data_IF_341587384249
#
_entry.id   IF_341587384249
#
_cell.length_a   1.000
_cell.length_b   1.000
_cell.length_c   1.000
_cell.angle_alpha   90.00
_cell.angle_beta   90.00
_cell.angle_gamma   90.00
#
_symmetry.space_group_name_H-M   'P 1'
#
loop_
_entity.id
_entity.type
_entity.pdbx_description
1 polymer ?
#
# COMPACT_ATOMS: atom_id res chain seq x y z
N UNK A 1 41.66 -55.65 -25.59
CA UNK A 1 42.55 -54.65 -25.17
C UNK A 1 43.73 -54.08 -25.94
N UNK A 2 43.89 -52.57 -26.48
CA UNK A 2 44.64 -52.38 -27.15
C UNK A 2 45.93 -51.95 -26.74
N UNK A 3 46.96 -51.80 -27.18
CA UNK A 3 48.32 -51.52 -27.16
C UNK A 3 48.69 -50.13 -26.38
N UNK A 4 47.43 -49.70 -26.50
CA UNK A 4 48.09 -47.82 -26.05
C UNK A 4 47.97 -48.10 -24.59
N UNK A 5 47.84 -48.87 -23.68
CA UNK A 5 47.79 -48.49 -22.06
C UNK A 5 48.91 -49.23 -21.54
N UNK A 6 49.90 -49.11 -22.02
CA UNK A 6 50.99 -49.88 -21.59
C UNK A 6 52.50 -48.51 -21.02
N UNK A 7 51.74 -47.75 -21.66
CA UNK A 7 52.55 -45.92 -21.48
C UNK A 7 52.58 -45.16 -20.23
N UNK A 8 51.37 -45.43 -19.21
CA UNK A 8 50.60 -44.61 -18.22
C UNK A 8 50.63 -45.35 -17.09
N UNK A 9 51.33 -46.48 -16.90
CA UNK A 9 51.66 -46.90 -15.27
C UNK A 9 52.36 -46.48 -14.54
N UNK A 10 53.19 -45.07 -14.83
CA UNK A 10 54.79 -45.00 -13.82
C UNK A 10 54.04 -43.76 -13.73
N UNK A 11 52.58 -42.80 -13.65
CA UNK A 11 52.68 -41.50 -13.63
C UNK A 11 51.27 -41.89 -11.98
N UNK A 12 51.76 -40.91 -11.24
CA UNK A 12 51.02 -41.04 -10.05
C UNK A 12 49.30 -40.45 -10.01
N UNK A 13 48.59 -41.58 -9.29
CA UNK A 13 47.02 -41.63 -9.42
C UNK A 13 46.34 -40.31 -9.54
N UNK A 14 46.83 -39.38 -8.95
CA UNK A 14 46.13 -37.98 -8.75
C UNK A 14 46.39 -37.40 -10.01
N UNK A 15 47.46 -37.61 -10.86
CA UNK A 15 47.54 -37.01 -12.19
C UNK A 15 46.74 -37.73 -13.21
N UNK A 16 47.12 -39.41 -12.95
CA UNK A 16 45.99 -40.02 -14.03
C UNK A 16 44.50 -39.45 -14.39
N UNK A 17 44.06 -39.72 -12.89
CA UNK A 17 42.42 -39.19 -12.26
C UNK A 17 42.54 -37.51 -13.48
N UNK A 18 43.39 -36.40 -13.05
CA UNK A 18 43.51 -35.38 -13.39
C UNK A 18 43.26 -35.65 -15.00
N UNK A 19 43.79 -36.56 -15.84
CA UNK A 19 44.00 -36.62 -17.11
C UNK A 19 42.81 -36.91 -18.00
N UNK A 20 42.25 -37.98 -16.95
CA UNK A 20 40.92 -38.65 -17.40
C UNK A 20 40.03 -37.59 -17.41
N UNK A 21 39.67 -36.79 -16.12
CA UNK A 21 38.50 -36.40 -16.11
C UNK A 21 38.59 -35.00 -16.22
N UNK A 22 39.88 -34.05 -16.58
CA UNK A 22 39.99 -32.99 -17.04
C UNK A 22 40.37 -32.68 -18.79
N UNK A 23 41.58 -32.87 -18.69
CA UNK A 23 42.42 -33.55 -19.96
C UNK A 23 41.58 -34.14 -21.48
N UNK A 24 41.57 -35.07 -21.60
CA UNK A 24 41.03 -35.75 -21.90
C UNK A 24 39.50 -35.58 -22.49
N UNK A 25 38.83 -34.97 -21.67
CA UNK A 25 37.42 -34.55 -21.88
C UNK A 25 37.51 -32.94 -22.78
N UNK A 26 38.22 -31.90 -22.08
CA UNK A 26 38.68 -31.03 -22.83
C UNK A 26 39.02 -30.83 -23.85
N UNK A 27 40.01 -32.26 -24.76
CA UNK A 27 40.54 -32.43 -25.88
C UNK A 27 38.92 -33.22 -26.81
N UNK A 28 38.25 -33.44 -26.25
CA UNK A 28 37.25 -33.55 -26.91
C UNK A 28 37.31 -35.15 -27.27
N UNK A 29 38.23 -35.88 -26.46
CA UNK A 29 38.16 -37.16 -27.24
C UNK A 29 37.25 -38.39 -26.22
N UNK A 30 36.29 -37.76 -25.38
CA UNK A 30 35.33 -38.96 -24.48
C UNK A 30 33.86 -38.27 -24.82
N UNK A 31 33.05 -37.78 -25.57
CA UNK A 31 31.90 -37.00 -25.75
C UNK A 31 30.83 -37.82 -24.91
N UNK A 32 30.78 -39.08 -24.81
CA UNK A 32 29.76 -39.70 -23.80
C UNK A 32 30.34 -39.12 -22.24
N UNK A 33 31.19 -38.79 -22.13
CA UNK A 33 31.21 -38.16 -20.75
C UNK A 33 30.95 -36.55 -20.40
N UNK A 34 30.96 -36.19 -21.75
CA UNK A 34 30.89 -34.41 -21.94
C UNK A 34 29.44 -34.74 -21.53
N UNK A 35 28.16 -35.34 -22.51
CA UNK A 35 27.40 -35.52 -23.01
C UNK A 35 26.80 -36.11 -21.01
N UNK A 36 26.84 -37.25 -20.85
CA UNK A 36 26.19 -37.33 -19.99
C UNK A 36 26.74 -36.33 -18.45
N UNK A 37 27.67 -35.76 -18.55
CA UNK A 37 27.80 -34.79 -17.05
C UNK A 37 26.86 -33.65 -18.06
N UNK A 38 27.34 -32.96 -18.93
CA UNK A 38 26.09 -31.94 -19.30
C UNK A 38 24.54 -32.27 -19.03
N UNK A 39 23.75 -33.61 -19.80
CA UNK A 39 23.01 -33.85 -19.20
C UNK A 39 22.18 -34.15 -17.69
N UNK A 40 23.04 -34.19 -16.87
CA UNK A 40 23.10 -34.23 -15.22
C UNK A 40 23.08 -32.95 -14.41
N UNK A 41 24.01 -32.18 -15.37
CA UNK A 41 24.29 -30.75 -14.77
C UNK A 41 22.57 -30.34 -15.17
N UNK A 42 21.82 -30.45 -16.59
CA UNK A 42 20.42 -29.30 -16.90
C UNK A 42 19.51 -30.84 -16.28
N UNK A 43 19.32 -31.73 -16.38
CA UNK A 43 18.79 -32.13 -14.87
C UNK A 43 18.56 -31.51 -13.38
N UNK A 44 19.78 -31.41 -12.92
CA UNK A 44 20.08 -31.15 -11.72
C UNK A 44 19.27 -29.61 -11.61
N UNK A 45 19.72 -28.84 -12.35
CA UNK A 45 18.98 -27.40 -12.71
C UNK A 45 17.96 -27.14 -12.92
N UNK A 46 17.25 -28.53 -13.62
CA UNK A 46 15.22 -28.37 -13.60
C UNK A 46 15.13 -28.87 -12.47
N UNK A 47 15.57 -29.55 -11.55
CA UNK A 47 14.98 -30.07 -10.20
C UNK A 47 15.25 -29.17 -9.51
N UNK A 48 15.79 -28.32 -9.30
CA UNK A 48 16.38 -27.16 -8.41
C UNK A 48 15.27 -26.47 -8.73
N UNK A 49 15.24 -25.64 -9.96
CA UNK A 49 14.32 -24.69 -10.63
C UNK A 49 12.80 -25.48 -9.97
N UNK A 50 12.30 -26.62 -10.45
CA UNK A 50 11.06 -27.52 -10.24
C UNK A 50 10.50 -27.54 -8.97
N UNK A 51 11.53 -27.76 -8.15
CA UNK A 51 11.44 -27.82 -6.51
C UNK A 51 11.20 -26.15 -6.15
N UNK A 52 11.61 -25.44 -6.64
CA UNK A 52 11.82 -24.05 -5.98
C UNK A 52 9.90 -23.45 -6.39
N UNK A 53 10.03 -23.45 -7.57
CA UNK A 53 8.47 -22.81 -7.93
C UNK A 53 7.60 -24.10 -7.55
N UNK A 54 7.85 -25.39 -7.25
CA UNK A 54 6.59 -26.20 -6.78
C UNK A 54 6.51 -26.09 -5.80
N UNK A 55 7.38 -25.37 -4.55
CA UNK A 55 7.17 -25.10 -3.06
C UNK A 55 6.07 -23.83 -3.50
N UNK A 56 6.66 -22.62 -4.34
CA UNK A 56 6.04 -21.47 -4.00
C UNK A 56 4.55 -21.57 -4.91
N UNK A 57 4.60 -22.41 -5.85
CA UNK A 57 3.02 -22.50 -6.66
C UNK A 57 2.25 -23.45 -5.19
N UNK A 58 2.65 -24.48 -4.84
CA UNK A 58 2.37 -25.34 -4.07
C UNK A 58 1.79 -24.39 -2.78
N UNK A 59 2.44 -23.92 -2.71
CA UNK A 59 2.29 -23.00 -1.10
C UNK A 59 1.13 -21.65 -1.40
N UNK A 60 1.00 -21.18 -3.26
CA UNK A 60 -0.13 -20.02 -3.24
C UNK A 60 -1.06 -21.15 -4.01
N UNK A 61 -1.35 -22.01 -3.70
CA UNK A 61 -2.33 -23.26 -3.93
C UNK A 61 -3.31 -23.42 -3.12
N UNK A 62 -2.46 -23.82 -1.86
CA UNK A 62 -2.79 -23.78 -0.38
C UNK A 62 -3.10 -23.02 0.40
N UNK A 63 -2.81 -21.87 0.00
CA UNK A 63 -3.20 -20.29 0.38
C UNK A 63 -4.44 -19.71 -0.51
N UNK A 64 -4.77 -19.94 -1.67
CA UNK A 64 -5.88 -19.42 -2.51
C UNK A 64 -6.51 -20.69 -1.93
N UNK A 65 -6.69 -22.05 -1.46
CA UNK A 65 -8.04 -22.83 -0.81
C UNK A 65 -8.27 -22.73 0.21
N UNK A 66 -7.13 -21.97 1.48
CA UNK A 66 -7.62 -21.69 2.51
C UNK A 66 -8.42 -20.19 3.03
N UNK A 67 -8.35 -19.42 2.11
CA UNK A 67 -8.96 -18.07 1.86
C UNK A 67 -9.75 -17.67 0.80
N UNK A 68 -10.24 -18.91 0.13
CA UNK A 68 -11.35 -18.41 -1.32
C UNK A 68 -12.11 -17.62 -1.19
N UNK A 69 -12.22 -16.17 -0.85
CA UNK A 69 -13.74 -15.76 -1.29
C UNK A 69 -14.06 -15.56 -2.82
N UNK A 70 -15.49 -15.81 -2.72
CA UNK A 70 -16.36 -15.96 -3.81
C UNK A 70 -15.88 -14.85 -5.14
N UNK A 71 -15.59 -14.71 -6.38
CA UNK A 71 -15.67 -13.84 -7.11
C UNK A 71 -16.40 -12.46 -6.77
N UNK A 72 -17.45 -12.71 -6.84
CA UNK A 72 -19.02 -11.45 -6.20
C UNK A 72 -18.21 -11.04 -5.05
N UNK A 73 -17.90 -11.18 -4.59
CA UNK A 73 -17.69 -11.27 -2.86
C UNK A 73 -16.01 -10.15 -2.68
N UNK A 74 -14.99 -10.94 -3.43
CA UNK A 74 -13.77 -10.20 -3.78
C UNK A 74 -14.33 -9.11 -4.60
N UNK A 75 -15.33 -8.59 -6.07
CA UNK A 75 -15.62 -7.60 -6.53
C UNK A 75 -15.74 -6.51 -5.67
N UNK A 76 -17.27 -6.89 -4.34
CA UNK A 76 -17.50 -5.82 -3.46
C UNK A 76 -16.73 -5.37 -2.35
N UNK A 77 -15.78 -6.32 -1.85
CA UNK A 77 -14.37 -5.85 -1.15
C UNK A 77 -13.78 -4.96 -1.80
N UNK A 78 -13.11 -5.18 -2.98
CA UNK A 78 -13.00 -4.21 -3.56
C UNK A 78 -13.40 -2.72 -4.22
N UNK A 79 -14.62 -2.69 -4.56
CA UNK A 79 -15.41 -1.81 -4.22
C UNK A 79 -15.56 -0.97 -2.91
N UNK A 80 -15.88 -1.36 -2.07
CA UNK A 80 -15.55 -0.98 -0.67
C UNK A 80 -14.44 -0.40 0.31
N UNK A 81 -13.18 -1.19 -0.01
CA UNK A 81 -12.47 -1.22 0.46
C UNK A 81 -11.92 0.58 0.76
N UNK A 82 -11.64 1.20 -0.06
CA UNK A 82 -11.34 3.02 -0.09
C UNK A 82 -12.19 3.26 0.80
N UNK A 83 -13.85 3.12 1.03
CA UNK A 83 -15.00 3.86 1.62
C UNK A 83 -14.33 3.66 3.62
N UNK A 84 -14.98 1.85 3.24
CA UNK A 84 -14.29 1.45 4.71
C UNK A 84 -12.64 1.80 5.29
N UNK A 85 -11.57 2.05 4.64
CA UNK A 85 -10.29 2.42 5.26
C UNK A 85 -10.48 3.99 5.93
N UNK A 86 -11.46 4.95 4.78
CA UNK A 86 -11.66 6.36 5.47
C UNK A 86 -12.73 5.96 6.90
N UNK A 87 -13.62 5.59 6.86
CA UNK A 87 -14.31 4.96 8.13
C UNK A 87 -13.83 4.36 8.97
N UNK A 88 -12.87 3.60 8.96
CA UNK A 88 -12.24 2.88 9.53
C UNK A 88 -10.76 3.53 10.28
N UNK A 89 -10.14 4.72 9.73
CA UNK A 89 -9.44 6.10 10.30
C UNK A 89 -9.87 6.78 11.03
N UNK A 90 -11.48 7.05 10.52
CA UNK A 90 -12.21 8.25 11.47
C UNK A 90 -12.63 7.33 12.65
N UNK A 91 -12.98 6.08 12.68
CA UNK A 91 -13.81 5.48 13.98
C UNK A 91 -12.18 4.74 14.84
N UNK A 92 -10.98 4.97 14.44
CA UNK A 92 -9.74 4.50 14.73
C UNK A 92 -10.00 3.25 14.88
N UNK A 93 -10.33 2.13 14.10
CA UNK A 93 -10.63 0.69 14.13
C UNK A 93 -9.78 0.34 12.50
N UNK A 94 -9.00 -1.05 12.62
CA UNK A 94 -8.64 -1.72 11.36
C UNK A 94 -9.78 -1.87 10.16
N UNK A 95 -9.07 -1.56 8.89
CA UNK A 95 -9.44 -0.72 7.80
C UNK A 95 -10.27 -2.04 7.03
N UNK A 96 -10.51 -3.32 7.64
CA UNK A 96 -11.40 -4.34 7.18
C UNK A 96 -12.26 -4.42 7.64
N UNK A 97 -12.04 -4.07 9.16
CA UNK A 97 -13.27 -4.21 9.74
C UNK A 97 -15.03 -4.07 9.51
N UNK A 98 -15.03 -2.53 9.15
CA UNK A 98 -16.67 -2.32 8.09
C UNK A 98 -16.74 -3.49 7.36
N UNK A 99 -15.91 -3.99 6.21
CA UNK A 99 -16.44 -5.00 5.49
C UNK A 99 -16.94 -6.36 6.10
N UNK A 100 -15.90 -6.77 7.21
CA UNK A 100 -16.03 -8.12 7.84
C UNK A 100 -17.02 -8.08 8.19
N UNK A 101 -17.52 -7.08 9.17
CA UNK A 101 -18.75 -7.03 9.75
C UNK A 101 -20.28 -6.79 8.41
N UNK A 102 -20.26 -6.31 7.45
CA UNK A 102 -20.88 -6.40 6.29
C UNK A 102 -20.89 -8.11 5.91
N UNK A 103 -20.21 -8.16 5.38
CA UNK A 103 -20.24 -10.08 5.18
C UNK A 103 -20.55 -10.50 6.01
N UNK A 104 -20.14 -10.63 6.75
CA UNK A 104 -20.44 -11.27 8.39
C UNK A 104 -22.17 -11.61 8.44
N UNK A 105 -23.00 -10.23 8.23
CA UNK A 105 -24.42 -9.79 8.49
C UNK A 105 -25.39 -9.75 7.28
N UNK A 106 -24.62 -9.90 6.45
CA UNK A 106 -25.34 -9.48 4.64
C UNK A 106 -24.65 -10.04 3.98
N UNK A 107 -23.61 -11.30 3.51
CA UNK A 107 -22.83 -11.39 2.89
C UNK A 107 -22.41 -10.60 1.64
N UNK A 108 -22.21 -9.36 2.54
CA UNK A 108 -22.04 -8.03 1.67
C UNK A 108 -23.03 -8.23 -0.26
N UNK A 109 -24.44 -8.39 0.79
CA UNK A 109 -25.37 -7.96 -0.17
C UNK A 109 -25.86 -6.46 0.04
N UNK A 110 -25.81 -5.61 -0.69
CA UNK A 110 -26.64 -3.83 -1.06
C UNK A 110 -28.27 -3.76 -0.86
N UNK A 111 -28.88 -5.04 0.29
CA UNK A 111 -29.84 -5.26 0.51
C UNK A 111 -30.06 -5.46 1.98
N UNK A 112 -31.10 -4.57 2.57
CA UNK A 112 -31.26 -4.98 3.67
C UNK A 112 -32.48 -5.93 4.38
N UNK A 113 -32.06 -6.69 5.26
CA UNK A 113 -33.18 -7.81 5.41
C UNK A 113 -34.20 -7.34 5.87
N UNK A 114 -35.56 -8.04 5.73
CA UNK A 114 -36.89 -7.79 6.25
C UNK A 114 -37.03 -7.69 8.17
N UNK A 115 -35.76 -8.42 8.71
CA UNK A 115 -35.77 -8.36 10.31
C UNK A 115 -35.50 -6.62 10.39
N UNK A 116 -35.03 -5.94 10.15
CA UNK A 116 -35.17 -4.01 10.17
C UNK A 116 -33.35 -4.23 10.79
N UNK A 117 -32.54 -4.67 10.81
CA UNK A 117 -31.09 -5.20 11.02
C UNK A 117 -30.30 -4.66 10.36
N UNK A 118 -30.86 -3.67 9.04
CA UNK A 118 -29.51 -3.13 8.08
C UNK A 118 -28.66 -4.54 7.77
N UNK A 119 -27.48 -3.99 7.05
CA UNK A 119 -26.58 -4.61 6.21
C UNK A 119 -25.44 -5.37 7.24
N UNK A 120 -25.72 -4.39 8.29
CA UNK A 120 -24.86 -4.35 9.36
C UNK A 120 -25.09 -5.42 10.89
N UNK A 121 -26.36 -5.76 10.77
CA UNK A 121 -27.08 -6.52 11.65
C UNK A 121 -27.28 -5.50 13.14
N UNK A 122 -27.64 -4.50 13.44
CA UNK A 122 -27.61 -3.54 13.70
C UNK A 122 -29.06 -3.71 14.77
N UNK A 123 -29.64 -5.33 15.13
CA UNK A 123 -29.99 -5.42 16.41
C UNK A 123 -30.62 -4.50 17.47
N UNK A 124 -29.24 -4.51 18.12
CA UNK A 124 -29.03 -3.69 19.70
C UNK A 124 -29.79 -2.42 19.68
N UNK A 125 -29.33 -1.39 18.29
CA UNK A 125 -29.53 0.26 18.43
C UNK A 125 -31.03 -0.18 17.73
N UNK A 126 -31.49 -0.81 16.98
CA UNK A 126 -33.08 -0.39 16.70
C UNK A 126 -34.13 -0.81 17.90
N UNK A 127 -33.46 -2.53 18.70
CA UNK A 127 -34.41 -2.44 19.80
C UNK A 127 -34.43 -1.44 20.85
N UNK A 128 -32.88 -1.22 21.10
CA UNK A 128 -32.90 -0.29 22.14
C UNK A 128 -33.43 1.39 21.94
N UNK A 129 -33.62 1.68 20.66
CA UNK A 129 -34.15 2.77 20.02
C UNK A 129 -33.29 3.95 19.46
N UNK A 130 -32.12 3.63 20.11
CA UNK A 130 -30.80 4.34 18.56
C UNK A 130 -31.07 4.83 18.03
N UNK A 131 -31.18 4.18 16.91
CA UNK A 131 -31.54 4.08 15.25
C UNK A 131 -33.14 3.46 15.70
N UNK A 132 -33.86 4.06 13.62
CA UNK A 132 -35.17 3.63 13.62
C UNK A 132 -34.73 2.19 13.03
N UNK A 133 -35.74 1.38 12.83
CA UNK A 133 -35.53 0.41 12.07
C UNK A 133 -35.51 0.73 10.43
N UNK A 134 -34.20 -0.29 9.91
CA UNK A 134 -33.91 0.30 8.27
C UNK A 134 -35.02 -0.53 7.58
N UNK A 135 -34.78 0.48 6.40
CA UNK A 135 -36.18 -0.08 5.51
C UNK A 135 -35.58 -1.29 4.77
N UNK A 136 -36.57 -2.49 4.47
CA UNK A 136 -36.22 -3.64 3.67
C UNK A 136 -35.80 -3.29 2.27
N UNK A 137 -35.32 -4.50 1.72
CA UNK A 137 -34.99 -4.40 0.35
C UNK A 137 -33.55 -3.55 -0.20
N UNK A 138 -33.36 -3.16 -1.46
CA UNK A 138 -32.11 -3.08 -2.06
C UNK A 138 -31.89 -1.38 -1.54
N UNK A 139 -30.63 -1.10 -1.27
CA UNK A 139 -30.03 0.17 -0.70
C UNK A 139 -29.67 0.73 -1.96
N UNK A 140 -29.16 1.99 -1.52
CA UNK A 140 -28.33 2.86 -2.54
C UNK A 140 -27.02 2.50 -2.01
N UNK A 141 -25.84 3.29 -2.87
CA UNK A 141 -24.63 3.22 -2.46
C UNK A 141 -24.19 4.32 -0.84
N UNK A 142 -24.99 4.96 -1.28
CA UNK A 142 -24.83 5.89 -0.18
C UNK A 142 -25.56 5.53 1.02
N UNK A 143 -26.08 4.79 1.08
CA UNK A 143 -27.13 3.85 2.31
C UNK A 143 -26.19 2.84 2.76
N UNK A 144 -25.29 2.12 1.87
CA UNK A 144 -23.92 1.19 2.63
C UNK A 144 -22.90 2.34 2.61
N UNK A 145 -22.88 3.27 2.40
CA UNK A 145 -21.74 3.97 3.60
C UNK A 145 -22.21 4.51 4.62
N UNK A 146 -23.55 5.04 5.30
CA UNK A 146 -23.76 4.95 6.09
C UNK A 146 -23.81 3.99 7.08
N UNK A 147 -24.27 2.80 6.52
CA UNK A 147 -24.26 2.21 7.75
C UNK A 147 -23.26 0.96 8.10
N UNK A 148 -22.45 1.41 7.08
CA UNK A 148 -20.53 0.65 7.62
C UNK A 148 -20.33 1.84 8.28
N UNK A 149 -20.22 3.12 8.46
CA UNK A 149 -20.13 4.37 9.05
C UNK A 149 -20.29 3.84 10.80
N UNK A 150 -21.90 3.24 10.83
CA UNK A 150 -22.73 2.95 12.01
C UNK A 150 -21.66 2.02 12.91
N UNK A 151 -21.78 1.36 12.00
CA UNK A 151 -20.69 -0.45 11.91
C UNK A 151 -19.59 0.02 12.56
N UNK A 152 -18.86 0.88 12.23
CA UNK A 152 -17.25 1.20 12.27
C UNK A 152 -17.55 1.98 13.67
N UNK A 153 -18.16 2.52 14.19
CA UNK A 153 -18.16 3.63 15.32
C UNK A 153 -18.73 2.35 16.40
N UNK A 154 -20.00 1.23 16.10
CA UNK A 154 -20.47 0.97 16.94
C UNK A 154 -19.02 -0.29 17.24
N UNK A 155 -18.66 -0.98 16.60
CA UNK A 155 -17.53 -1.48 16.69
C UNK A 155 -16.53 -0.94 17.21
N UNK A 156 -15.75 -0.05 17.71
CA UNK A 156 -15.23 0.95 18.44
C UNK A 156 -15.48 1.24 19.92
N UNK A 157 -16.65 1.24 19.60
CA UNK A 157 -17.49 1.33 21.05
C UNK A 157 -17.45 0.44 22.18
N UNK A 158 -17.56 -1.15 21.14
CA UNK A 158 -17.68 -2.21 21.92
C UNK A 158 -16.16 -2.69 22.18
N UNK A 159 -15.13 -2.03 21.65
CA UNK A 159 -13.84 -2.46 21.87
C UNK A 159 -12.37 -1.35 22.11
N UNK A 160 -12.85 -0.21 22.70
CA UNK A 160 -12.25 0.64 22.73
C UNK A 160 -10.70 0.59 22.92
N UNK A 161 -10.18 -0.59 22.68
CA UNK A 161 -8.80 -0.72 22.92
C UNK A 161 -8.03 -0.48 21.65
N UNK A 162 -9.06 -1.24 20.93
CA UNK A 162 -8.56 -1.49 19.21
C UNK A 162 -8.13 -0.64 18.83
N UNK A 163 -7.23 -0.11 17.29
CA UNK A 163 -6.44 1.17 16.86
C UNK A 163 -6.80 0.76 15.38
N UNK A 164 -6.52 1.76 14.70
CA UNK A 164 -6.37 1.91 12.97
C UNK A 164 -5.12 0.51 12.84
N UNK A 165 -4.13 1.12 13.64
CA UNK A 165 -2.81 0.22 13.40
C UNK A 165 -2.70 -1.13 14.49
N UNK A 166 -3.76 -1.60 14.82
CA UNK A 166 -3.99 -3.12 15.94
C UNK A 166 -3.62 -4.22 14.66
N UNK A 167 -2.66 -4.81 14.70
CA UNK A 167 -2.60 -6.20 13.88
C UNK A 167 -2.17 -6.85 14.39
N UNK A 168 -2.43 -6.97 15.99
CA UNK A 168 -2.20 -8.44 16.96
C UNK A 168 -3.65 -9.09 16.79
N UNK A 169 -3.91 -10.27 16.63
CA UNK A 169 -4.22 -11.43 16.83
C UNK A 169 -5.66 -11.52 17.57
N UNK A 170 -4.80 -11.67 18.54
CA UNK A 170 -5.66 -12.04 19.64
C UNK A 170 -6.76 -10.63 20.43
N UNK A 171 -6.02 -9.44 20.25
CA UNK A 171 -6.82 -8.08 20.61
C UNK A 171 -7.97 -8.59 19.41
N UNK A 172 -7.84 -8.28 17.88
CA UNK A 172 -8.83 -8.37 17.13
C UNK A 172 -9.95 -9.41 17.05
N UNK A 173 -9.42 -10.93 17.73
CA UNK A 173 -10.59 -11.49 17.60
C UNK A 173 -11.38 -10.95 19.14
N UNK A 174 -10.85 -10.58 20.18
CA UNK A 174 -11.61 -10.53 20.96
C UNK A 174 -12.81 -9.40 20.74
N UNK A 175 -12.06 -8.17 20.02
CA UNK A 175 -12.86 -7.24 19.80
C UNK A 175 -14.53 -7.93 18.75
N UNK A 176 -13.77 -9.03 17.70
CA UNK A 176 -14.66 -9.25 16.76
C UNK A 176 -16.27 -10.08 17.86
N UNK A 177 -15.49 -10.68 18.99
CA UNK A 177 -15.96 -11.55 19.76
C UNK A 177 -17.24 -10.61 20.42
N UNK A 178 -16.12 -9.47 21.19
CA UNK A 178 -17.35 -8.47 21.73
C UNK A 178 -18.31 -7.50 21.06
N UNK A 179 -18.09 -7.86 19.73
CA UNK A 179 -18.91 -6.74 19.07
C UNK A 179 -20.20 -7.92 19.18
N UNK A 180 -20.00 -9.14 18.66
CA UNK A 180 -21.24 -10.01 18.77
C UNK A 180 -22.13 -10.72 19.87
N UNK A 181 -21.05 -10.99 20.72
CA UNK A 181 -21.24 -11.66 22.18
C UNK A 181 -21.87 -10.25 23.30
N UNK A 182 -21.37 -9.21 23.15
CA UNK A 182 -21.25 -8.75 24.21
C UNK A 182 -20.05 -8.26 24.79
N UNK A 183 -18.98 -7.77 25.26
CA UNK A 183 -17.91 -6.79 26.18
C UNK A 183 -17.89 -8.01 27.18
N UNK A 184 -19.27 -8.21 27.99
CA UNK A 184 -19.06 -9.28 29.54
C UNK A 184 -18.99 -10.23 29.02
N UNK A 185 -19.04 -11.06 28.25
CA UNK A 185 -18.69 -12.55 27.41
C UNK A 185 -17.56 -12.43 27.03
N UNK A 186 -16.64 -11.48 25.93
CA UNK A 186 -15.46 -11.39 26.00
C UNK A 186 -14.86 -11.37 26.94
N UNK A 187 -15.00 -10.45 28.08
CA UNK A 187 -14.39 -10.48 28.74
C UNK A 187 -14.00 -12.05 30.00
N UNK A 188 -14.87 -12.89 29.77
CA UNK A 188 -14.91 -13.97 30.79
C UNK A 188 -14.67 -15.02 29.51
N UNK A 189 -14.63 -15.26 28.27
CA UNK A 189 -14.84 -16.79 27.37
C UNK A 189 -13.10 -16.03 26.28
N UNK A 190 -13.10 -17.68 26.30
CA UNK A 190 -11.70 -17.11 25.24
C UNK A 190 -12.81 -17.20 23.63
N UNK A 191 -12.04 -15.92 23.06
CA UNK A 191 -12.46 -16.18 21.84
C UNK A 191 -12.04 -17.15 20.73
N UNK A 192 -11.06 -18.17 20.70
CA UNK A 192 -10.76 -18.63 20.39
C UNK A 192 -11.24 -20.36 20.85
N UNK A 193 -12.13 -20.73 21.46
CA UNK A 193 -12.90 -21.70 22.12
C UNK A 193 -14.30 -21.28 22.28
N UNK A 194 -14.93 -20.10 22.22
CA UNK A 194 -16.35 -20.19 22.20
C UNK A 194 -17.36 -19.62 20.65
N UNK A 195 -18.18 -20.33 20.69
CA UNK A 195 -19.46 -20.23 19.22
C UNK A 195 -19.33 -19.24 18.45
N UNK A 196 -18.38 -18.07 18.43
CA UNK A 196 -18.69 -17.27 17.37
C UNK A 196 -17.36 -17.51 16.55
N UNK A 197 -16.64 -18.30 16.34
CA UNK A 197 -15.20 -19.52 16.97
C UNK A 197 -14.23 -18.68 15.53
N UNK A 198 -13.51 -18.45 16.39
CA UNK A 198 -12.12 -16.95 15.58
C UNK A 198 -11.53 -17.95 15.31
N UNK A 199 -11.14 -19.58 15.15
CA UNK A 199 -10.15 -20.26 14.63
C UNK A 199 -10.42 -21.43 13.62
N UNK A 200 -9.62 -22.11 13.02
CA UNK A 200 -9.64 -23.36 11.69
C UNK A 200 -10.38 -23.50 11.31
N UNK A 201 -9.96 -22.93 9.84
CA UNK A 201 -10.78 -23.66 8.77
C UNK A 201 -10.39 -24.82 8.20
N UNK A 202 -11.14 -25.73 8.06
CA UNK A 202 -10.94 -27.27 7.25
C UNK A 202 -12.47 -27.21 6.86
N UNK A 203 -12.85 -28.24 6.17
CA UNK A 203 -13.87 -28.46 5.48
C UNK A 203 -15.02 -29.20 6.24
N UNK A 204 -14.23 -29.84 7.65
CA UNK A 204 -15.96 -30.41 8.61
C UNK A 204 -16.54 -29.41 9.31
N UNK A 205 -16.00 -27.66 9.25
CA UNK A 205 -16.69 -26.54 9.71
C UNK A 205 -17.25 -25.65 9.14
N UNK A 206 -18.21 -26.34 7.80
CA UNK A 206 -18.85 -25.43 6.94
C UNK A 206 -20.36 -25.35 7.14
N UNK A 207 -20.56 -26.24 8.35
CA UNK A 207 -21.90 -26.41 9.58
C UNK A 207 -21.36 -25.36 11.12
N UNK A 208 -21.10 -24.53 11.58
CA UNK A 208 -20.43 -24.17 12.31
C UNK A 208 -22.37 -24.25 13.34
N UNK A 209 -22.23 -24.11 14.65
CA UNK A 209 -23.59 -23.72 15.48
C UNK A 209 -23.54 -22.50 16.23
N UNK A 210 -24.13 -21.51 16.13
CA UNK A 210 -24.56 -19.84 16.67
C UNK A 210 -25.55 -20.82 17.66
N UNK A 211 -25.39 -20.37 19.02
CA UNK A 211 -26.22 -20.26 20.30
C UNK A 211 -26.76 -18.94 20.57
N UNK A 212 -27.69 -18.45 20.39
CA UNK A 212 -28.63 -17.36 20.39
C UNK A 212 -29.02 -17.38 21.88
N UNK A 213 -29.71 -16.99 22.72
CA UNK A 213 -30.64 -16.52 23.86
C UNK A 213 -32.06 -16.56 23.13
N UNK A 214 -32.33 -15.95 22.27
CA UNK A 214 -33.78 -15.38 21.48
C UNK A 214 -33.78 -16.49 20.09
N UNK A 215 -32.49 -16.86 19.66
CA UNK A 215 -33.04 -17.71 18.49
C UNK A 215 -32.49 -19.16 18.34
N UNK A 216 -32.13 -19.93 19.92
CA UNK A 216 -31.63 -21.01 19.95
C UNK A 216 -30.17 -21.31 19.23
N UNK A 217 -29.69 -22.56 18.58
CA UNK A 217 -28.70 -23.10 18.23
C UNK A 217 -29.06 -23.23 17.02
N UNK A 218 -27.99 -22.35 15.91
CA UNK A 218 -28.62 -22.70 14.26
C UNK A 218 -27.26 -22.57 13.72
N UNK A 219 -27.33 -23.42 12.55
CA UNK A 219 -26.42 -23.60 11.95
C UNK A 219 -25.99 -22.71 10.81
N UNK A 220 -24.25 -22.23 11.32
CA UNK A 220 -23.89 -20.74 10.33
C UNK A 220 -23.18 -21.41 8.92
N UNK A 221 -23.60 -21.11 7.53
CA UNK A 221 -23.01 -21.32 6.55
C UNK A 221 -22.02 -20.39 6.03
N UNK A 222 -21.86 -19.46 6.68
CA UNK A 222 -20.86 -18.29 6.51
C UNK A 222 -19.05 -18.53 6.80
N UNK A 223 -18.29 -18.06 6.15
CA UNK A 223 -16.58 -17.49 6.76
C UNK A 223 -16.61 -16.44 8.58
N UNK A 224 -16.42 -17.25 9.49
CA UNK A 224 -16.21 -16.30 10.72
C UNK A 224 -15.50 -14.96 10.28
N UNK A 225 -15.42 -14.35 11.43
CA UNK A 225 -14.84 -12.66 11.12
C UNK A 225 -13.24 -12.33 11.04
N UNK A 226 -12.48 -13.96 11.78
CA UNK A 226 -11.58 -13.58 11.51
C UNK A 226 -10.84 -13.92 10.23
N UNK A 227 -11.11 -15.40 9.61
CA UNK A 227 -10.88 -16.10 8.76
C UNK A 227 -11.36 -14.55 7.39
N UNK A 228 -12.67 -13.86 7.54
CA UNK A 228 -13.05 -13.60 6.95
C UNK A 228 -11.82 -11.79 6.54
N UNK A 229 -11.83 -11.40 8.33
CA UNK A 229 -10.49 -10.41 8.22
C UNK A 229 -9.28 -10.61 7.62
N UNK A 230 -8.55 -12.05 7.69
CA UNK A 230 -7.60 -12.84 7.04
C UNK A 230 -7.42 -12.55 5.30
N UNK A 231 -8.86 -12.90 4.91
CA UNK A 231 -9.05 -12.72 3.44
C UNK A 231 -9.36 -11.12 2.73
N UNK A 232 -9.85 -10.51 3.55
CA UNK A 232 -9.80 -9.49 3.07
C UNK A 232 -8.53 -8.55 3.65
N UNK A 233 -7.95 -8.40 4.28
CA UNK A 233 -6.56 -7.93 4.40
C UNK A 233 -5.57 -8.68 3.34
N UNK A 234 -5.31 -9.45 3.33
CA UNK A 234 -5.02 -10.54 2.04
C UNK A 234 -5.20 -9.88 0.70
N UNK A 235 -6.58 -9.49 0.32
CA UNK A 235 -7.04 -9.16 -0.86
C UNK A 235 -6.97 -7.79 -1.15
N UNK A 236 -7.02 -7.01 -0.04
CA UNK A 236 -6.86 -5.39 -0.12
C UNK A 236 -5.01 -5.31 -0.34
N UNK A 237 -4.24 -6.28 0.07
CA UNK A 237 -2.91 -6.17 0.18
C UNK A 237 -2.57 -6.60 -1.25
N UNK A 238 -2.98 -7.93 -1.67
CA UNK A 238 -2.77 -8.75 -2.96
C UNK A 238 -3.05 -7.70 -4.23
N UNK A 239 -3.95 -6.76 -4.01
CA UNK A 239 -4.56 -5.85 -5.43
C UNK A 239 -3.60 -4.54 -5.17
N UNK A 240 -3.14 -4.49 -3.83
CA UNK A 240 -2.36 -3.40 -4.03
C UNK A 240 -0.83 -3.20 -4.60
N UNK A 241 -0.08 -5.30 -5.16
CA UNK A 241 1.14 -5.48 -5.33
C UNK A 241 1.18 -5.98 -6.22
N UNK A 242 0.09 -5.82 -6.78
CA UNK A 242 0.29 -6.33 -8.64
C UNK A 242 0.17 -5.07 -9.58
N UNK A 243 1.74 -5.45 -9.71
CA UNK A 243 1.70 -3.81 -11.21
C UNK A 243 1.01 -3.25 -12.18
N UNK A 244 0.03 -3.54 -12.34
CA UNK A 244 -0.90 -2.66 -12.65
C UNK A 244 -2.01 -2.09 -12.23
N UNK A 245 -2.01 -0.92 -11.57
CA UNK A 245 -2.93 -0.47 -11.10
C UNK A 245 -4.57 -0.12 -11.42
N UNK A 246 -5.39 -0.54 -10.13
CA UNK A 246 -6.91 -0.91 -10.21
C UNK A 246 -7.45 0.11 -11.27
N UNK A 247 -8.52 -0.26 -11.56
CA UNK A 247 -9.34 0.46 -12.78
C UNK A 247 -10.04 1.35 -11.89
N UNK A 248 -10.61 1.20 -10.24
CA UNK A 248 -11.40 2.23 -9.78
C UNK A 248 -10.46 3.48 -9.05
N UNK A 249 -9.26 3.50 -8.90
CA UNK A 249 -7.75 3.96 -8.57
C UNK A 249 -7.57 4.78 -9.46
N UNK A 250 -7.47 3.96 -11.13
CA UNK A 250 -7.72 4.92 -12.31
C UNK A 250 -9.06 5.74 -12.37
N UNK A 251 -9.90 5.43 -12.17
CA UNK A 251 -11.61 5.81 -11.88
C UNK A 251 -11.23 6.98 -11.48
N UNK A 252 -11.04 6.67 -9.88
CA UNK A 252 -10.78 7.84 -9.07
C UNK A 252 -9.72 9.00 -9.42
N UNK A 253 -8.40 8.27 -9.91
CA UNK A 253 -7.61 9.34 -10.15
C UNK A 253 -7.62 10.31 -11.80
N UNK A 254 -8.76 9.52 -12.74
CA UNK A 254 -9.23 10.36 -13.78
C UNK A 254 -10.33 10.84 -13.14
N UNK A 255 -11.59 10.83 -12.20
CA UNK A 255 -11.88 11.87 -11.62
C UNK A 255 -11.43 13.16 -11.05
N UNK A 256 -10.27 12.46 -9.93
CA UNK A 256 -9.71 13.39 -9.46
C UNK A 256 -8.64 14.31 -10.55
N UNK A 257 -8.18 14.52 -11.76
CA UNK A 257 -7.02 14.33 -12.33
C UNK A 257 -8.25 15.89 -13.02
N UNK A 258 -9.60 15.19 -13.90
CA UNK A 258 -10.32 16.10 -14.50
C UNK A 258 -10.81 17.06 -13.73
N UNK A 259 -11.24 16.60 -12.38
CA UNK A 259 -11.55 17.81 -11.29
C UNK A 259 -10.72 19.14 -11.13
N UNK A 260 -8.89 18.29 -10.91
CA UNK A 260 -7.79 19.23 -10.88
C UNK A 260 -7.70 19.66 -11.80
N UNK A 261 -7.50 19.15 -13.30
CA UNK A 261 -7.69 19.85 -14.37
C UNK A 261 -8.73 20.83 -15.02
N UNK A 262 -9.65 20.82 -14.36
CA UNK A 262 -10.84 21.43 -14.79
C UNK A 262 -10.95 22.96 -13.63
N UNK A 263 -10.48 22.50 -12.71
CA UNK A 263 -10.17 24.20 -11.56
C UNK A 263 -9.07 24.60 -11.76
N UNK A 264 -7.54 23.67 -12.44
CA UNK A 264 -6.50 24.70 -12.46
C UNK A 264 -6.73 25.38 -14.86
N UNK A 265 -7.57 24.54 -15.19
CA UNK A 265 -8.18 25.28 -16.44
C UNK A 265 -9.00 26.29 -16.10
N UNK A 266 -9.64 26.66 -14.91
CA UNK A 266 -10.73 27.88 -14.60
C UNK A 266 -9.64 28.34 -13.76
N UNK A 267 -8.64 28.67 -13.13
CA UNK A 267 -7.62 29.45 -12.31
C UNK A 267 -6.84 29.68 -13.51
N UNK A 268 -6.49 29.28 -14.81
CA UNK A 268 -5.90 29.97 -15.62
C UNK A 268 -6.76 30.93 -16.86
N UNK A 269 -7.87 30.33 -16.87
CA UNK A 269 -8.48 31.18 -17.78
C UNK A 269 -8.85 32.75 -17.13
N UNK A 270 -8.80 32.22 -15.34
CA UNK A 270 -8.71 33.45 -14.28
C UNK A 270 -8.07 34.43 -14.14
N UNK A 271 -6.53 34.09 -15.23
CA UNK A 271 -5.29 34.51 -14.69
C UNK A 271 -4.29 34.12 -13.53
N UNK A 272 -4.84 33.30 -12.62
CA UNK A 272 -4.45 33.23 -11.51
C UNK A 272 -3.05 31.93 -11.43
N UNK A 273 -2.59 31.68 -12.63
CA UNK A 273 -1.75 30.46 -12.72
C UNK A 273 -0.66 31.18 -13.52
N UNK A 274 0.17 31.91 -13.19
CA UNK A 274 1.15 32.40 -13.52
C UNK A 274 2.22 32.15 -11.83
N UNK A 275 3.31 31.42 -12.15
CA UNK A 275 3.88 31.10 -11.24
C UNK A 275 4.29 31.61 -9.94
N UNK A 276 3.60 31.89 -8.95
CA UNK A 276 3.64 33.11 -7.80
C UNK A 276 4.71 32.63 -6.49
N UNK A 277 5.79 33.86 -6.54
CA UNK A 277 6.68 33.60 -5.55
C UNK A 277 6.30 34.05 -4.13
N UNK A 278 5.31 33.26 -3.84
CA UNK A 278 5.37 33.37 -2.80
C UNK A 278 6.10 33.26 -1.28
N UNK A 279 6.84 34.45 -0.68
CA UNK A 279 7.57 33.91 0.17
C UNK A 279 7.17 33.00 1.59
N UNK A 280 7.91 32.06 1.82
CA UNK A 280 7.82 31.33 2.87
C UNK A 280 8.89 31.81 4.25
N UNK A 281 7.65 32.35 5.58
CA UNK A 281 8.73 32.71 6.90
C UNK A 281 9.32 31.29 7.29
N UNK A 282 10.59 31.40 7.44
CA UNK A 282 11.30 30.61 8.37
C UNK A 282 11.35 31.24 9.80
N UNK A 283 11.56 30.12 10.96
CA UNK A 283 11.96 30.77 12.22
C UNK A 283 13.07 31.39 11.75
N UNK A 284 13.73 32.45 12.59
CA UNK A 284 14.74 32.99 13.07
C UNK A 284 15.82 32.34 14.18
N UNK A 285 16.86 31.47 13.63
CA UNK A 285 17.79 30.75 14.38
C UNK A 285 16.99 29.42 13.98
N UNK A 286 16.95 28.92 12.74
CA UNK A 286 17.09 27.45 12.41
C UNK A 286 18.01 26.39 12.82
N UNK A 287 18.11 25.76 14.11
CA UNK A 287 18.80 24.88 14.21
C UNK A 287 18.96 23.41 13.81
N UNK A 288 19.73 23.28 12.71
CA UNK A 288 19.50 22.44 11.98
C UNK A 288 20.09 21.12 12.78
N UNK A 289 19.71 20.49 13.54
CA UNK A 289 20.04 19.21 14.26
C UNK A 289 20.77 18.36 13.44
N UNK A 290 20.48 18.12 12.01
CA UNK A 290 20.91 17.16 11.31
C UNK A 290 21.82 17.43 9.95
N UNK A 291 22.48 18.32 10.07
CA UNK A 291 23.59 18.47 9.00
C UNK A 291 24.52 17.96 9.25
N UNK A 292 24.94 16.56 8.92
CA UNK A 292 25.63 15.63 8.41
C UNK A 292 25.21 14.68 7.21
N UNK A 293 24.18 15.02 6.56
CA UNK A 293 23.54 14.76 5.21
C UNK A 293 23.61 15.88 3.95
N UNK A 294 23.81 16.60 4.61
CA UNK A 294 23.74 17.77 3.44
C UNK A 294 24.75 18.60 3.35
N UNK A 295 24.94 18.85 2.08
CA UNK A 295 26.15 19.84 1.81
C UNK A 295 25.46 21.47 1.43
N UNK A 296 26.29 21.96 0.50
CA UNK A 296 26.42 23.20 0.02
C UNK A 296 26.45 23.58 -1.07
N UNK A 297 24.78 24.53 -1.43
CA UNK A 297 24.61 24.10 -2.84
C UNK A 297 25.86 24.60 -3.76
N UNK A 298 25.99 24.26 -4.87
CA UNK A 298 27.13 25.00 -5.98
C UNK A 298 26.80 26.13 -6.06
N UNK A 299 27.67 27.00 -6.03
CA UNK A 299 27.63 28.79 -6.23
C UNK A 299 27.74 28.78 -7.77
N UNK A 300 28.32 28.15 -8.56
CA UNK A 300 28.82 27.96 -10.02
C UNK A 300 27.84 27.35 -10.80
N UNK A 301 27.23 27.49 -12.05
CA UNK A 301 25.97 26.75 -12.55
C UNK A 301 24.71 28.10 -13.66
N UNK A 302 24.28 27.23 -14.12
CA UNK A 302 23.09 28.58 -14.96
C UNK A 302 21.99 28.50 -13.84
N UNK A 303 21.58 29.85 -13.94
CA UNK A 303 21.09 30.72 -13.11
C UNK A 303 19.87 30.43 -13.31
N UNK A 304 19.69 29.59 -14.34
CA UNK A 304 17.91 29.45 -15.18
C UNK A 304 17.51 27.71 -14.63
N UNK A 305 18.56 27.09 -14.36
CA UNK A 305 18.01 25.63 -13.89
C UNK A 305 18.20 25.34 -12.46
N UNK A 306 18.48 26.39 -11.87
CA UNK A 306 18.34 26.32 -10.11
C UNK A 306 17.01 26.80 -10.12
N UNK A 307 16.52 25.55 -8.82
CA UNK A 307 14.98 25.78 -7.82
C UNK A 307 14.76 27.04 -7.19
N UNK A 308 14.02 27.93 -7.68
CA UNK A 308 14.65 29.14 -7.34
C UNK A 308 12.49 29.65 -7.09
N UNK A 309 11.84 28.92 -6.87
CA UNK A 309 10.29 28.95 -6.71
C UNK A 309 9.83 27.82 -5.77
N UNK A 310 9.00 28.74 -4.50
CA UNK A 310 8.62 27.84 -3.86
C UNK A 310 7.65 26.21 -4.46
N UNK A 311 7.65 25.29 -4.27
CA UNK A 311 6.58 24.42 -4.79
C UNK A 311 5.41 24.57 -4.89
N UNK A 312 4.95 25.24 -3.35
CA UNK A 312 3.57 25.81 -3.08
C UNK A 312 3.57 27.43 -3.33
N UNK A 313 2.37 27.17 -4.61
CA UNK A 313 2.47 28.66 -5.16
C UNK A 313 1.10 29.52 -4.20
N UNK A 314 0.32 28.93 -3.46
CA UNK A 314 -0.65 29.73 -2.36
C UNK A 314 -0.57 29.56 -0.92
N UNK A 315 -0.24 30.54 -0.24
CA UNK A 315 0.13 30.71 1.54
C UNK A 315 0.76 29.30 1.75
N UNK A 316 2.25 29.05 1.49
CA UNK A 316 3.36 28.25 1.85
C UNK A 316 3.52 28.30 3.16
N UNK A 317 3.26 27.17 4.02
CA UNK A 317 3.39 27.25 5.48
C UNK A 317 4.25 25.96 5.91
N UNK A 318 5.83 26.41 6.18
CA UNK A 318 6.48 24.99 6.83
C UNK A 318 6.14 24.58 7.96
N UNK A 319 5.44 23.34 7.19
CA UNK A 319 5.18 22.49 8.56
C UNK A 319 6.45 21.45 9.38
N UNK A 320 7.33 21.38 8.70
CA UNK A 320 8.65 20.51 9.08
C UNK A 320 9.79 20.94 8.43
N UNK A 321 10.41 21.31 9.58
CA UNK A 321 12.25 21.94 9.32
C UNK A 321 12.68 20.69 8.87
N UNK A 322 13.77 20.51 8.30
CA UNK A 322 15.18 19.72 7.51
C UNK A 322 14.99 18.35 8.41
N UNK A 323 14.30 17.60 7.72
CA UNK A 323 14.48 16.04 8.20
C UNK A 323 14.79 14.83 7.05
N UNK A 324 14.92 13.47 7.59
CA UNK A 324 14.78 12.42 6.41
C UNK A 324 15.89 11.85 5.97
N UNK A 325 17.19 12.69 6.69
CA UNK A 325 18.41 12.24 6.59
C UNK A 325 18.66 10.61 6.55
N UNK A 326 17.93 10.07 7.80
CA UNK A 326 17.59 8.37 8.13
C UNK A 326 16.94 7.82 7.09
N UNK A 327 16.86 8.11 6.21
CA UNK A 327 15.76 7.25 4.89
C UNK A 327 16.16 8.22 3.53
N UNK A 328 17.90 8.76 4.07
CA UNK A 328 17.98 9.34 2.40
C UNK A 328 17.40 10.10 1.00
N UNK A 329 16.28 10.83 2.15
CA UNK A 329 15.50 11.74 0.96
C UNK A 329 15.62 12.95 2.03
N UNK A 330 16.52 13.77 2.41
CA UNK A 330 16.24 14.94 3.26
C UNK A 330 15.31 16.29 2.82
N UNK A 331 14.82 16.43 3.26
CA UNK A 331 13.54 17.40 2.81
C UNK A 331 13.15 18.42 3.76
N UNK A 332 12.38 19.28 3.69
CA UNK A 332 11.08 20.21 4.07
C UNK A 332 10.09 20.09 3.89
N UNK A 333 8.75 20.05 4.93
CA UNK A 333 7.58 19.79 4.87
C UNK A 333 6.61 20.83 4.47
N UNK A 334 5.93 21.33 3.27
CA UNK A 334 5.69 22.36 2.95
C UNK A 334 4.25 22.35 2.79
N UNK A 335 3.30 22.77 3.64
CA UNK A 335 1.72 23.00 3.69
C UNK A 335 1.12 23.96 2.73
N UNK A 336 0.14 24.41 2.77
CA UNK A 336 -0.58 25.56 2.80
C UNK A 336 -1.86 25.76 3.30
N UNK A 337 -2.60 26.96 3.46
CA UNK A 337 -3.93 27.31 4.47
C UNK A 337 -4.74 26.49 3.43
N UNK A 338 -4.50 26.30 2.11
CA UNK A 338 -5.27 25.40 1.00
C UNK A 338 -4.98 24.31 0.85
N UNK A 339 -5.49 22.82 1.66
CA UNK A 339 -5.35 21.53 1.74
C UNK A 339 -4.86 21.23 0.30
N UNK A 340 -5.66 21.89 -1.03
CA UNK A 340 -5.14 21.43 -2.35
C UNK A 340 -4.21 22.68 -3.07
N UNK A 341 -3.55 22.76 -2.28
CA UNK A 341 -3.08 23.86 -3.00
C UNK A 341 -2.47 23.02 -4.45
N UNK A 342 -2.57 24.22 -5.81
CA UNK A 342 -1.38 23.92 -7.33
C UNK A 342 0.38 23.77 -6.34
N UNK A 343 0.96 22.40 -6.95
CA UNK A 343 1.93 22.61 -6.83
C UNK A 343 2.78 23.10 -7.99
N UNK A 344 3.91 23.68 -7.96
CA UNK A 344 4.84 24.43 -9.57
C UNK A 344 5.93 23.75 -9.17
N UNK A 345 6.26 23.81 -10.90
CA UNK A 345 7.80 23.67 -11.37
C UNK A 345 8.98 24.48 -10.26
N UNK A 346 9.69 24.09 -9.59
CA UNK A 346 10.65 25.27 -8.73
C UNK A 346 11.86 25.45 -9.90
N UNK A 347 12.12 24.81 -10.60
CA UNK A 347 12.56 24.90 -11.94
C UNK A 347 12.50 24.58 -13.27
N UNK A 348 12.93 24.74 -13.97
CA UNK A 348 12.93 23.64 -15.61
C UNK A 348 13.07 22.62 -15.24
N UNK A 349 12.62 21.60 -16.38
CA UNK A 349 13.71 20.27 -16.59
C UNK A 349 12.95 19.69 -17.20
N UNK A 350 13.36 18.37 -17.21
CA UNK A 350 12.42 17.25 -17.53
C UNK A 350 11.69 16.46 -16.11
N UNK A 351 9.96 16.14 -16.20
CA UNK A 351 9.61 15.83 -15.30
C UNK A 351 9.32 14.03 -15.69
N UNK A 352 8.98 13.41 -14.41
CA UNK A 352 8.91 12.51 -14.02
C UNK A 352 7.82 11.69 -12.95
N UNK A 353 6.73 11.11 -12.96
CA UNK A 353 6.50 11.08 -12.21
C UNK A 353 6.22 9.40 -11.64
N UNK A 354 6.28 9.19 -10.41
CA UNK A 354 6.14 7.62 -9.74
C UNK A 354 5.94 7.19 -8.77
N UNK A 355 5.03 6.12 -7.95
CA UNK A 355 4.87 6.15 -6.76
C UNK A 355 6.04 5.25 -6.20
N UNK A 356 6.30 5.24 -5.04
CA UNK A 356 7.81 4.35 -4.19
C UNK A 356 7.02 3.29 -3.76
N UNK A 357 8.05 2.12 -3.24
CA UNK A 357 7.87 1.32 -2.18
C UNK A 357 6.73 1.33 -1.05
N UNK A 358 7.21 2.61 -0.40
CA UNK A 358 6.25 2.93 0.57
C UNK A 358 5.06 3.50 0.32
N UNK A 359 4.45 3.66 -1.31
CA UNK A 359 3.63 4.28 -1.45
C UNK A 359 3.33 6.12 -2.07
N UNK A 360 4.43 6.18 -1.67
CA UNK A 360 4.21 7.80 -1.75
C UNK A 360 4.18 8.10 -3.30
N UNK A 361 3.22 9.13 -3.61
CA UNK A 361 3.44 9.73 -4.89
C UNK A 361 4.24 10.63 -5.22
N UNK A 362 5.17 11.00 -6.18
CA UNK A 362 6.37 11.38 -6.12
C UNK A 362 6.32 12.65 -7.68
N UNK A 363 6.48 13.29 -7.90
CA UNK A 363 7.13 14.21 -8.75
C UNK A 363 8.50 14.30 -8.69
N UNK A 364 9.13 14.00 -10.16
CA UNK A 364 10.55 14.27 -10.21
C UNK A 364 11.04 15.03 -10.82
N UNK A 365 11.40 16.26 -10.85
CA UNK A 365 11.85 17.38 -11.70
C UNK A 365 13.36 17.15 -11.85
N UNK A 366 14.23 17.03 -12.83
CA UNK A 366 15.62 16.94 -13.67
C UNK A 366 15.95 18.20 -14.43
N UNK A 367 17.08 18.37 -14.24
CA UNK A 367 17.66 18.90 -15.00
C UNK A 367 19.33 18.45 -15.28
N UNK A 368 20.05 19.68 -15.81
CA UNK A 368 21.61 19.10 -16.27
C UNK A 368 22.41 19.34 -14.87
N UNK A 369 21.57 20.01 -13.79
CA UNK A 369 22.45 20.28 -12.94
C UNK A 369 21.88 20.30 -11.48
N UNK A 370 20.18 20.20 -11.09
CA UNK A 370 19.67 19.69 -10.16
C UNK A 370 18.29 18.61 -10.31
N UNK A 371 18.05 17.50 -9.52
CA UNK A 371 16.62 17.02 -9.31
C UNK A 371 15.94 17.08 -8.08
N UNK A 372 14.87 17.66 -8.39
CA UNK A 372 14.11 18.39 -7.50
C UNK A 372 13.09 16.74 -7.11
N UNK A 373 12.57 16.52 -6.26
CA UNK A 373 11.25 15.85 -5.34
C UNK A 373 10.03 16.64 -4.84
N UNK A 374 8.98 15.89 -4.96
CA UNK A 374 7.60 16.63 -4.65
C UNK A 374 6.67 15.76 -4.14
N UNK A 375 7.06 14.83 -2.98
CA UNK A 375 6.37 13.89 -2.53
C UNK A 375 4.77 14.16 -2.12
N UNK A 376 4.31 12.81 -1.90
CA UNK A 376 2.72 13.47 -1.63
C UNK A 376 1.55 14.07 -2.09
N UNK A 377 2.00 14.27 -3.55
CA UNK A 377 0.66 14.68 -4.59
C UNK A 377 -0.27 14.02 -4.27
N UNK A 378 -1.57 14.98 -4.56
CA UNK A 378 -2.84 13.82 -4.64
C UNK A 378 -2.70 13.21 -6.31
N UNK A 379 -2.41 14.14 -7.35
CA UNK A 379 -2.32 13.96 -8.85
C UNK A 379 -1.59 14.81 -9.37
N UNK A 380 -1.14 14.29 -10.57
CA UNK A 380 -0.10 14.71 -11.48
C UNK A 380 -0.89 15.67 -12.78
N UNK A 381 -0.56 16.90 -13.12
CA UNK A 381 -0.70 17.34 -13.88
C UNK A 381 -0.14 16.90 -15.50
N UNK A 382 1.27 16.63 -15.09
CA UNK A 382 2.17 16.20 -16.32
C UNK A 382 3.13 14.70 -15.77
N UNK A 383 2.51 13.66 -16.41
CA UNK A 383 3.02 12.89 -15.66
C UNK A 383 4.65 12.49 -16.24
N UNK A 384 4.94 13.12 -17.71
CA UNK A 384 6.43 12.86 -18.39
C UNK A 384 6.64 13.54 -19.27
N UNK A 385 7.63 14.94 -19.17
CA UNK A 385 8.22 15.47 -20.17
C UNK A 385 8.63 16.94 -20.04
N UNK A 386 9.10 17.83 -20.44
CA UNK A 386 9.65 19.27 -20.28
C UNK A 386 8.24 19.98 -19.46
N UNK A 387 9.04 20.89 -18.52
CA UNK A 387 8.04 22.07 -17.93
C UNK A 387 9.12 23.12 -17.83
N UNK A 388 8.72 24.07 -18.02
CA UNK A 388 8.96 25.62 -17.49
C UNK A 388 8.98 25.85 -15.83
N UNK A 389 9.54 26.67 -15.36
CA UNK A 389 9.89 27.05 -13.87
C UNK A 389 8.52 27.56 -13.95
N UNK A 390 7.66 27.72 -12.66
CA UNK A 390 6.19 27.87 -12.06
C UNK A 390 5.15 27.42 -12.86
N UNK A 391 5.63 26.62 -14.04
CA UNK A 391 4.38 25.53 -14.36
C UNK A 391 3.66 24.80 -13.82
N UNK A 392 2.51 24.98 -13.45
CA UNK A 392 1.24 23.95 -12.57
C UNK A 392 2.45 22.09 -12.62
N UNK A 393 2.62 21.20 -12.08
CA UNK A 393 2.54 19.85 -12.08
C UNK A 393 2.12 18.86 -11.59
N UNK A 394 1.20 19.63 -10.38
CA UNK A 394 -0.08 18.63 -9.66
C UNK A 394 -0.40 19.52 -8.28
N UNK A 395 -1.39 18.53 -7.47
CA UNK A 395 -2.00 19.12 -6.48
C UNK A 395 -1.51 18.37 -5.19
N UNK A 396 -1.37 19.46 -4.20
CA UNK A 396 -0.65 18.79 -3.04
C UNK A 396 -1.82 17.88 -2.34
N UNK A 397 -1.00 16.98 -1.59
CA UNK A 397 -1.83 15.92 -1.20
C UNK A 397 -1.51 15.11 0.19
N UNK A 398 -1.38 14.02 0.62
CA UNK A 398 -1.37 13.12 1.94
C UNK A 398 -0.98 11.93 1.11
N UNK A 399 -1.03 11.47 0.22
CA UNK A 399 -0.66 10.59 -0.25
C UNK A 399 0.54 9.44 -0.21
N UNK A 400 0.44 8.41 0.28
CA UNK A 400 1.88 7.66 1.05
C UNK A 400 1.43 7.88 2.61
N UNK A 401 3.21 7.53 2.58
CA UNK A 401 3.39 7.94 4.39
C UNK A 401 3.38 9.73 4.80
N UNK A 402 1.92 10.18 4.96
CA UNK A 402 1.71 11.44 5.28
C UNK A 402 1.16 11.61 6.66
N UNK A 403 1.16 12.32 7.26
CA UNK A 403 0.19 12.35 8.75
C UNK A 403 -0.67 13.98 8.23
N UNK A 404 -0.44 14.52 7.10
CA UNK A 404 -1.75 15.70 6.22
C UNK A 404 -1.12 16.04 5.04
N UNK A 405 -1.63 16.76 4.28
CA UNK A 405 -1.77 17.52 2.81
C UNK A 405 -0.44 18.14 3.17
N UNK A 406 0.75 18.16 2.58
CA UNK A 406 1.87 19.09 2.34
C UNK A 406 2.72 18.35 1.17
N UNK A 407 3.50 19.31 0.95
CA UNK A 407 4.55 18.51 0.20
C UNK A 407 6.24 18.24 0.71
N UNK A 408 6.54 16.90 0.67
CA UNK A 408 7.98 16.49 1.10
C UNK A 408 8.87 17.33 -0.09
N UNK A 409 9.47 18.11 0.15
CA UNK A 409 10.39 18.74 -0.75
C UNK A 409 11.80 18.62 -0.69
N UNK A 410 12.45 17.83 -1.56
CA UNK A 410 14.02 17.50 -1.45
C UNK A 410 14.41 18.17 -2.92
N UNK A 411 15.78 18.74 -2.36
CA UNK A 411 16.73 19.07 -3.53
C UNK A 411 17.88 18.40 -3.68
N UNK A 412 18.00 17.96 -4.78
CA UNK A 412 20.15 17.28 -4.94
C UNK A 412 20.35 18.36 -6.12
N UNK A 413 21.88 18.90 -5.67
CA UNK A 413 22.81 18.91 -6.61
C UNK A 413 23.51 18.03 -7.09
N UNK A 414 23.60 17.89 -8.51
CA UNK A 414 24.02 16.56 -9.35
C UNK A 414 25.79 17.46 -9.68
N UNK A 415 26.31 18.59 -9.53
CA UNK A 415 27.24 19.03 -9.64
C UNK A 415 28.19 18.71 -8.20
N UNK A 416 27.37 19.18 -6.96
CA UNK A 416 28.30 18.74 -6.05
C UNK A 416 27.63 17.24 -5.22
N UNK A 417 27.48 16.37 -6.42
CA UNK A 417 26.64 15.24 -5.91
C UNK A 417 26.24 14.97 -4.30
N UNK A 418 25.61 16.16 -3.90
CA UNK A 418 24.98 16.11 -2.13
C UNK A 418 23.57 16.68 -2.31
N UNK A 419 22.89 16.41 -1.07
CA UNK A 419 21.45 16.85 -0.68
C UNK A 419 21.58 18.58 -0.42
N UNK A 420 20.39 19.40 -0.36
CA UNK A 420 21.06 20.60 -0.15
C UNK A 420 19.96 20.89 0.72
N UNK A 421 20.02 22.37 1.51
CA UNK A 421 18.90 23.02 1.90
C UNK A 421 18.21 23.68 1.12
N UNK A 422 16.80 23.35 0.96
CA UNK A 422 15.91 24.11 -0.29
C UNK A 422 15.31 25.05 0.47
N UNK A 423 16.26 25.43 1.52
CA UNK A 423 15.43 27.18 2.66
C UNK A 423 16.91 27.95 1.69
N UNK A 424 18.08 27.03 1.44
CA UNK A 424 18.76 27.99 0.66
C UNK A 424 18.25 28.66 -0.78
N UNK A 425 17.52 28.21 -0.93
CA UNK A 425 17.21 27.87 -2.44
C UNK A 425 15.81 29.06 -2.90
N UNK A 426 14.77 28.47 -1.83
CA UNK A 426 13.55 29.35 -2.49
C UNK A 426 13.32 30.47 -1.18
N UNK A 427 12.62 31.25 -1.74
CA UNK A 427 12.68 32.68 -1.38
C UNK A 427 11.32 33.46 -0.05
#
# INVERSE_FOLDING_TARGET
MSPYLRMVQWLPDWFRIWIQNQVIPALGLQPQLIATSLLRGIFDSFLFVMLVTGLLAGGRYYLEGQYALPSHIQETVVKWAPIADHLAREADIPREVPLVLWFKENSMKAENPENCTGIIGAYDLVRSGEHPCFTPGPISDLAVSEQLAIAAVEFKKRCPEISYLTHDPETIKRCYFAYNAGSAAAARLNANESAYVMNNYDENYSNMVYSDVELGTVAVTALGAWPAHLAFQSLIVTQMDMTERPLSLAILNVSTQIYDLGSQAWREFAGLSVGKNEMMLFQDGRFISSATCLGQPHKLGRFSLKPRLNPVSESPILTQDIHGCSYSLPGLDISSSNRSAILQAPMPGEVTTYTDQWYNSTIRIENDEWIVWLLHPRSYFIEEGTVTRGQAVGVMGAVGYATGPHVHYTVYDKVNETFVDPAELIP
#
